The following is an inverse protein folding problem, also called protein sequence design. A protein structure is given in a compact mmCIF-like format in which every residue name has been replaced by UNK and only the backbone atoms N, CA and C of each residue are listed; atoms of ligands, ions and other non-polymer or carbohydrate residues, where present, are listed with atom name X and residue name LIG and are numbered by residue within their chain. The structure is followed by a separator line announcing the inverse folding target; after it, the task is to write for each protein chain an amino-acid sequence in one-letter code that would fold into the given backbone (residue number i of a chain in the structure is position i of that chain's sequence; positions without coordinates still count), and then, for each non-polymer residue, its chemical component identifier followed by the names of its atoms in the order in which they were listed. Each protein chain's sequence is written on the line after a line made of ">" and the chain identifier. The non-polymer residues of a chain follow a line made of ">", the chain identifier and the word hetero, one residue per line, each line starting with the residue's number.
data_IF_430499436705
#
_entry.id   IF_430499436705
#
_cell.length_a   1.000
_cell.length_b   1.000
_cell.length_c   1.000
_cell.angle_alpha   90.00
_cell.angle_beta   90.00
_cell.angle_gamma   90.00
#
_symmetry.space_group_name_H-M   'P 1'
#
loop_
_entity.id
_entity.type
_entity.pdbx_description
1 polymer ?
#
# COMPACT_ATOMS: atom_id res chain seq x y z
N UNK A 1 -29.42 6.91 -39.26
CA UNK A 1 -29.55 7.28 -38.51
C UNK A 1 -28.38 7.40 -37.50
N UNK A 2 -27.88 7.82 -36.27
CA UNK A 2 -26.90 7.72 -35.89
C UNK A 2 -26.16 6.89 -34.56
N UNK A 3 -24.92 6.48 -34.78
CA UNK A 3 -24.39 5.19 -34.24
C UNK A 3 -23.85 6.53 -32.91
N UNK A 4 -25.05 6.32 -32.12
CA UNK A 4 -24.33 7.23 -30.53
C UNK A 4 -23.60 6.29 -30.23
N UNK A 5 -21.88 7.47 -29.83
CA UNK A 5 -20.46 6.61 -29.22
C UNK A 5 -21.04 5.51 -27.87
N UNK A 6 -20.68 4.37 -27.68
CA UNK A 6 -20.78 3.64 -26.34
C UNK A 6 -20.13 5.14 -25.08
N UNK A 7 -21.02 5.17 -23.95
CA UNK A 7 -20.82 6.00 -22.92
C UNK A 7 -19.72 4.79 -22.27
N UNK A 8 -18.66 5.82 -22.22
CA UNK A 8 -17.34 5.24 -21.19
C UNK A 8 -18.27 5.27 -19.30
N UNK A 9 -18.96 4.21 -19.14
CA UNK A 9 -19.39 3.76 -17.97
C UNK A 9 -18.36 3.66 -16.97
N UNK A 10 -18.70 4.80 -16.14
CA UNK A 10 -17.59 4.59 -14.52
C UNK A 10 -18.66 4.05 -13.37
N UNK A 11 -19.56 3.74 -13.57
CA UNK A 11 -20.78 3.40 -12.92
C UNK A 11 -21.77 2.65 -13.27
N UNK A 12 -22.75 1.81 -12.79
CA UNK A 12 -23.94 0.92 -13.37
C UNK A 12 -24.76 1.45 -12.47
N UNK A 13 -26.22 1.78 -12.60
CA UNK A 13 -27.12 1.81 -11.20
C UNK A 13 -27.84 0.33 -11.59
N UNK A 14 -28.05 -0.24 -10.18
CA UNK A 14 -28.75 -1.77 -10.76
C UNK A 14 -30.18 -1.37 -10.23
N UNK A 15 -31.38 -1.54 -10.83
CA UNK A 15 -32.47 -1.31 -9.71
C UNK A 15 -33.48 -2.90 -9.90
N UNK A 16 -34.34 -3.20 -9.04
CA UNK A 16 -35.35 -3.77 -9.36
C UNK A 16 -36.51 -2.73 -9.65
N UNK A 17 -37.79 -3.44 -10.25
CA UNK A 17 -39.47 -2.96 -10.20
C UNK A 17 -40.21 -4.01 -10.00
N UNK A 18 -41.26 -3.89 -9.10
CA UNK A 18 -42.04 -4.54 -8.99
C UNK A 18 -44.17 -3.78 -9.17
N UNK A 19 -44.37 -3.79 -9.88
CA UNK A 19 -45.49 -3.25 -10.54
C UNK A 19 -46.76 -3.97 -10.03
N UNK A 20 -48.26 -3.22 -9.76
CA UNK A 20 -49.18 -4.05 -9.49
C UNK A 20 -50.37 -3.87 -10.81
N UNK A 21 -49.88 -4.64 -12.10
CA UNK A 21 -50.93 -4.72 -13.19
C UNK A 21 -49.65 -5.31 -13.94
N UNK A 22 -50.14 -4.79 -15.40
CA UNK A 22 -49.14 -5.45 -16.54
C UNK A 22 -49.73 -3.96 -17.09
N UNK A 23 -48.05 -3.85 -17.86
CA UNK A 23 -47.28 -2.50 -18.05
C UNK A 23 -46.12 -3.22 -19.82
N UNK A 24 -45.98 -1.84 -20.64
CA UNK A 24 -44.82 -2.04 -21.60
C UNK A 24 -43.63 -1.61 -21.39
N UNK A 25 -42.76 -1.73 -22.19
CA UNK A 25 -41.08 -1.16 -22.04
C UNK A 25 -41.11 0.58 -22.03
N UNK A 26 -42.44 0.89 -22.43
CA UNK A 26 -42.35 2.75 -22.98
C UNK A 26 -42.84 3.63 -21.63
N UNK A 27 -43.89 2.45 -20.94
CA UNK A 27 -44.48 2.81 -19.97
C UNK A 27 -42.82 3.29 -18.76
N UNK A 28 -42.90 1.76 -18.27
CA UNK A 28 -41.57 2.11 -17.59
C UNK A 28 -40.42 3.58 -17.97
N UNK A 29 -40.33 3.50 -19.09
CA UNK A 29 -39.04 4.25 -19.82
C UNK A 29 -39.87 5.56 -19.76
N UNK A 30 -40.92 6.03 -20.20
CA UNK A 30 -41.92 7.13 -19.32
C UNK A 30 -41.98 7.86 -18.20
N UNK A 31 -42.13 6.72 -17.44
CA UNK A 31 -42.37 6.97 -15.99
C UNK A 31 -40.97 7.31 -15.49
N UNK A 32 -39.76 6.66 -15.91
CA UNK A 32 -38.01 7.26 -14.93
C UNK A 32 -38.14 8.30 -15.86
N UNK A 33 -38.06 8.51 -16.81
CA UNK A 33 -37.97 10.25 -17.57
C UNK A 33 -38.92 11.21 -16.94
N UNK A 34 -40.45 11.04 -16.93
CA UNK A 34 -41.17 12.28 -16.26
C UNK A 34 -41.73 12.26 -14.94
N UNK A 35 -41.00 11.11 -14.42
CA UNK A 35 -41.73 11.38 -12.50
C UNK A 35 -39.78 11.86 -12.20
N UNK A 36 -38.92 12.03 -12.85
CA UNK A 36 -37.62 12.85 -11.94
C UNK A 36 -37.24 14.02 -12.76
N UNK A 37 -37.83 14.60 -13.68
CA UNK A 37 -37.90 15.62 -14.25
C UNK A 37 -38.64 16.58 -13.27
N UNK A 38 -37.51 17.85 -13.14
CA UNK A 38 -37.61 18.78 -12.50
C UNK A 38 -37.41 18.43 -10.95
N UNK A 39 -37.28 17.14 -10.56
CA UNK A 39 -36.99 16.79 -9.06
C UNK A 39 -35.37 16.73 -8.87
N UNK A 40 -34.48 17.02 -9.73
CA UNK A 40 -32.99 16.86 -9.66
C UNK A 40 -32.53 18.14 -9.80
N UNK A 41 -33.09 19.18 -10.88
CA UNK A 41 -32.41 20.66 -11.45
C UNK A 41 -31.46 20.12 -12.51
N UNK A 42 -31.70 20.90 -13.87
CA UNK A 42 -31.41 20.72 -15.19
C UNK A 42 -29.89 19.89 -15.33
N UNK A 43 -29.03 20.73 -14.77
CA UNK A 43 -28.30 19.48 -14.44
C UNK A 43 -27.85 17.96 -14.49
N UNK A 44 -28.74 17.68 -13.52
CA UNK A 44 -29.14 16.17 -13.35
C UNK A 44 -30.26 15.70 -13.92
N UNK A 45 -30.92 15.79 -14.84
CA UNK A 45 -32.22 15.50 -15.28
C UNK A 45 -32.17 14.41 -16.30
N UNK A 46 -32.19 13.01 -16.12
CA UNK A 46 -31.98 12.22 -16.83
C UNK A 46 -32.14 12.49 -18.33
N UNK A 47 -32.74 13.12 -19.02
CA UNK A 47 -33.23 13.43 -20.00
C UNK A 47 -31.57 14.17 -20.57
N UNK A 48 -31.47 15.43 -20.48
CA UNK A 48 -30.24 16.19 -20.28
C UNK A 48 -28.92 15.25 -20.06
N UNK A 49 -28.74 14.16 -19.08
CA UNK A 49 -27.59 13.71 -19.17
C UNK A 49 -27.79 12.42 -20.09
N UNK A 50 -28.85 12.08 -20.76
CA UNK A 50 -28.76 11.31 -21.87
C UNK A 50 -28.36 12.01 -22.84
N UNK A 51 -29.12 13.03 -23.19
CA UNK A 51 -28.29 13.84 -24.14
C UNK A 51 -27.17 14.57 -24.77
N UNK A 52 -26.85 14.45 -23.19
CA UNK A 52 -25.12 15.10 -22.97
C UNK A 52 -24.42 13.75 -23.10
N UNK A 53 -25.28 12.59 -22.75
CA UNK A 53 -23.77 10.78 -23.25
C UNK A 53 -23.68 11.48 -21.52
N UNK A 54 -23.83 11.50 -20.76
CA UNK A 54 -23.10 11.58 -18.58
C UNK A 54 -23.88 9.96 -18.81
N UNK A 55 -25.14 10.18 -19.06
CA UNK A 55 -25.85 8.61 -19.09
C UNK A 55 -26.25 8.29 -20.29
N UNK A 56 -25.98 6.75 -20.01
CA UNK A 56 -26.32 5.88 -21.13
C UNK A 56 -27.92 5.53 -21.74
N UNK A 57 -27.97 4.18 -22.21
CA UNK A 57 -28.98 3.66 -22.54
C UNK A 57 -29.58 3.43 -21.13
N UNK A 58 -30.72 3.53 -20.83
CA UNK A 58 -31.78 3.25 -19.75
C UNK A 58 -32.42 1.46 -20.71
N UNK A 59 -31.64 0.64 -19.87
CA UNK A 59 -31.97 -0.63 -20.35
C UNK A 59 -33.02 -1.21 -19.33
N UNK A 60 -34.36 -1.84 -19.79
CA UNK A 60 -35.21 -2.61 -18.95
C UNK A 60 -35.52 -3.39 -19.02
N UNK A 61 -35.65 -4.89 -18.50
CA UNK A 61 -36.23 -6.29 -18.37
C UNK A 61 -37.27 -6.35 -17.58
N UNK A 62 -38.35 -7.16 -18.30
CA UNK A 62 -39.67 -7.66 -17.52
C UNK A 62 -40.02 -8.66 -18.14
N UNK A 63 -41.09 -9.17 -16.87
CA UNK A 63 -41.40 -10.33 -16.82
C UNK A 63 -43.02 -10.28 -16.19
N UNK A 64 -43.73 -10.86 -17.01
CA UNK A 64 -45.48 -10.46 -16.23
C UNK A 64 -46.22 -11.87 -15.75
N UNK A 65 -46.49 -12.16 -15.10
CA UNK A 65 -47.11 -13.32 -14.05
C UNK A 65 -47.69 -12.92 -13.01
N UNK A 66 -49.23 -13.65 -13.24
CA UNK A 66 -50.79 -13.62 -12.31
C UNK A 66 -50.91 -12.04 -12.00
N UNK A 67 -50.94 -11.69 -13.48
CA UNK A 67 -51.20 -9.86 -13.48
C UNK A 67 -50.16 -9.05 -12.76
N UNK A 68 -48.72 -9.66 -12.29
CA UNK A 68 -47.81 -8.32 -12.01
C UNK A 68 -46.67 -8.42 -13.36
N UNK A 69 -45.91 -7.44 -12.90
CA UNK A 69 -45.06 -7.12 -14.00
C UNK A 69 -43.51 -6.79 -12.48
N UNK A 70 -42.59 -7.66 -12.81
CA UNK A 70 -41.10 -7.94 -11.96
C UNK A 70 -40.28 -7.28 -13.08
N UNK A 71 -39.61 -6.71 -12.81
CA UNK A 71 -38.38 -6.09 -13.47
C UNK A 71 -36.87 -6.29 -13.20
N UNK A 72 -36.07 -5.28 -14.10
CA UNK A 72 -34.64 -4.95 -13.58
C UNK A 72 -34.53 -4.01 -14.47
N UNK A 73 -33.84 -2.98 -13.55
CA UNK A 73 -33.47 -1.51 -14.74
C UNK A 73 -31.97 -0.90 -14.48
N UNK A 74 -31.12 -1.56 -15.74
CA UNK A 74 -30.26 -1.05 -15.43
C UNK A 74 -29.54 0.40 -16.34
N UNK A 75 -28.89 1.70 -15.71
CA UNK A 75 -28.70 2.48 -16.49
C UNK A 75 -27.40 2.94 -16.03
N UNK A 76 -26.33 2.62 -17.04
CA UNK A 76 -24.96 2.93 -16.97
C UNK A 76 -24.69 4.86 -16.95
N UNK A 77 -23.66 5.15 -16.32
CA UNK A 77 -23.26 6.49 -15.63
C UNK A 77 -22.12 6.67 -15.90
N UNK A 78 -21.72 7.90 -16.24
CA UNK A 78 -20.31 8.26 -16.62
C UNK A 78 -20.24 9.99 -15.47
N UNK A 79 -21.18 9.71 -14.50
CA UNK A 79 -21.52 11.00 -13.30
C UNK A 79 -20.21 10.72 -12.31
N UNK A 80 -19.82 11.62 -11.76
CA UNK A 80 -19.11 11.15 -10.33
C UNK A 80 -20.02 10.29 -9.15
N UNK A 81 -19.59 10.10 -8.43
CA UNK A 81 -20.13 8.79 -7.30
C UNK A 81 -21.66 9.76 -6.83
N UNK A 82 -21.74 10.75 -6.29
CA UNK A 82 -22.47 11.55 -5.58
C UNK A 82 -23.87 12.02 -6.65
N UNK A 83 -23.60 12.25 -7.57
CA UNK A 83 -24.40 12.68 -8.88
C UNK A 83 -25.13 11.16 -9.46
N UNK A 84 -24.14 9.93 -9.35
CA UNK A 84 -24.74 8.51 -9.91
C UNK A 84 -26.03 8.48 -8.63
N UNK A 85 -25.72 8.18 -7.63
CA UNK A 85 -25.77 8.05 -5.85
C UNK A 85 -27.26 9.68 -5.94
N UNK A 86 -27.50 10.45 -6.33
CA UNK A 86 -28.49 11.16 -6.14
C UNK A 86 -29.74 11.14 -7.34
N UNK A 87 -28.63 10.46 -8.43
CA UNK A 87 -29.65 9.82 -9.71
C UNK A 87 -30.33 8.48 -9.09
N UNK A 88 -29.94 7.68 -8.75
CA UNK A 88 -30.55 6.42 -8.19
C UNK A 88 -31.56 6.44 -7.53
N UNK A 89 -31.45 7.57 -6.21
CA UNK A 89 -32.40 7.79 -5.36
C UNK A 89 -33.45 8.56 -6.14
N UNK A 90 -33.44 9.08 -7.04
CA UNK A 90 -34.69 9.76 -7.53
C UNK A 90 -35.44 8.62 -8.18
N UNK A 91 -35.02 7.55 -8.89
CA UNK A 91 -35.68 6.08 -9.51
C UNK A 91 -36.41 5.98 -8.29
N UNK A 92 -36.25 5.68 -6.70
CA UNK A 92 -37.03 5.03 -5.95
C UNK A 92 -38.30 6.09 -5.59
N UNK A 93 -38.36 7.26 -5.96
CA UNK A 93 -39.62 8.11 -6.14
C UNK A 93 -40.45 8.04 -7.21
N UNK A 94 -40.13 7.10 -7.86
CA UNK A 94 -41.25 6.73 -8.77
C UNK A 94 -42.23 5.55 -8.16
N UNK A 95 -43.39 5.75 -7.91
CA UNK A 95 -44.17 5.12 -7.49
C UNK A 95 -45.79 4.71 -8.17
N UNK A 96 -45.33 5.53 -9.61
CA UNK A 96 -46.52 4.91 -10.26
C UNK A 96 -45.68 4.79 -11.63
N UNK A 97 -46.22 3.72 -12.45
CA UNK A 97 -45.79 3.33 -13.98
C UNK A 97 -47.17 2.99 -14.54
N UNK A 98 -47.49 4.17 -16.07
CA UNK A 98 -48.48 4.23 -16.55
C UNK A 98 -49.86 4.39 -15.64
N UNK A 99 -50.69 3.25 -15.67
CA UNK A 99 -52.14 3.41 -14.88
C UNK A 99 -51.86 2.68 -13.61
N UNK A 100 -51.06 1.66 -13.48
CA UNK A 100 -50.50 0.76 -12.01
C UNK A 100 -49.56 1.52 -11.10
N UNK A 101 -49.57 1.20 -9.95
CA UNK A 101 -48.58 1.62 -8.60
C UNK A 101 -47.53 0.67 -9.07
N UNK A 102 -46.34 1.33 -8.62
CA UNK A 102 -44.82 0.61 -8.51
C UNK A 102 -44.19 0.79 -7.25
N UNK A 103 -43.41 -0.21 -7.22
CA UNK A 103 -41.88 0.15 -6.53
C UNK A 103 -40.63 0.08 -7.08
N UNK A 104 -39.67 0.74 -6.98
CA UNK A 104 -38.50 0.53 -7.58
C UNK A 104 -37.30 0.74 -6.10
N UNK A 105 -36.54 0.01 -6.41
CA UNK A 105 -35.86 -0.32 -5.33
C UNK A 105 -34.06 -0.44 -5.78
N UNK A 106 -32.99 0.57 -5.23
CA UNK A 106 -31.77 -0.13 -5.98
C UNK A 106 -31.12 -1.07 -5.38
N UNK A 107 -30.54 -1.80 -6.11
CA UNK A 107 -29.79 -3.11 -5.61
C UNK A 107 -28.46 -3.05 -5.49
N UNK A 108 -27.91 -2.06 -6.18
CA UNK A 108 -26.37 -1.83 -6.20
C UNK A 108 -26.03 -1.13 -6.98
N UNK A 109 -25.15 -0.32 -6.73
CA UNK A 109 -24.15 0.67 -7.49
C UNK A 109 -23.27 0.43 -8.00
N UNK A 110 -22.57 -0.35 -9.33
CA UNK A 110 -21.22 -0.77 -9.34
C UNK A 110 -20.26 0.50 -10.46
N UNK A 111 -19.06 -0.13 -9.79
CA UNK A 111 -18.06 0.78 -10.40
C UNK A 111 -17.37 -0.41 -11.04
N UNK A 112 -17.68 0.20 -12.62
CA UNK A 112 -16.92 -1.09 -13.45
C UNK A 112 -15.40 -1.11 -13.58
N UNK A 113 -15.07 -0.23 -12.68
CA UNK A 113 -13.70 0.07 -13.19
C UNK A 113 -12.85 -0.91 -12.15
N UNK A 114 -13.92 -1.54 -11.03
CA UNK A 114 -13.27 -2.85 -10.02
C UNK A 114 -13.29 -4.04 -10.60
N UNK A 115 -13.76 -4.15 -11.32
CA UNK A 115 -14.52 -5.29 -12.14
C UNK A 115 -13.35 -5.21 -13.71
N UNK A 116 -13.05 -4.49 -13.82
CA UNK A 116 -11.98 -4.28 -15.07
C UNK A 116 -10.32 -4.58 -14.29
N UNK A 117 -9.89 -3.97 -13.05
CA UNK A 117 -9.34 -3.86 -12.39
C UNK A 117 -8.56 -5.44 -12.30
N UNK A 118 -10.01 -6.02 -11.76
CA UNK A 118 -9.74 -7.38 -11.37
C UNK A 118 -9.15 -8.18 -12.95
N UNK A 119 -9.92 -7.89 -13.88
CA UNK A 119 -9.47 -8.55 -15.09
C UNK A 119 -8.24 -8.39 -15.79
N UNK A 120 -7.65 -6.92 -15.40
CA UNK A 120 -6.35 -6.30 -15.92
C UNK A 120 -5.34 -7.55 -15.01
N UNK A 121 -5.81 -7.60 -13.50
CA UNK A 121 -4.43 -7.91 -12.71
C UNK A 121 -4.49 -9.72 -12.89
N UNK A 122 -5.61 -10.36 -13.19
CA UNK A 122 -5.74 -11.59 -13.53
C UNK A 122 -5.01 -12.00 -14.73
N UNK A 123 -5.32 -11.13 -15.90
CA UNK A 123 -4.11 -11.56 -16.98
C UNK A 123 -3.02 -10.77 -17.26
N UNK A 124 -2.66 -9.83 -15.94
CA UNK A 124 -1.05 -9.96 -16.24
C UNK A 124 -0.25 -10.78 -15.16
N UNK A 125 -1.03 -11.71 -14.12
CA UNK A 125 -0.35 -12.77 -13.45
C UNK A 125 -0.22 -13.69 -14.65
N UNK A 126 -1.36 -14.23 -15.42
CA UNK A 126 -1.11 -14.88 -16.69
C UNK A 126 -0.34 -14.58 -17.86
N UNK A 127 0.33 -13.38 -18.09
CA UNK A 127 1.52 -12.96 -19.40
C UNK A 127 2.37 -13.11 -18.34
N UNK A 128 3.00 -12.78 -16.79
CA UNK A 128 3.79 -12.97 -15.96
C UNK A 128 4.37 -14.74 -15.90
N UNK A 129 3.62 -15.49 -15.80
CA UNK A 129 3.28 -16.65 -15.67
C UNK A 129 4.03 -16.97 -16.96
N UNK A 130 3.40 -16.80 -17.88
CA UNK A 130 3.91 -17.61 -19.35
C UNK A 130 4.97 -16.98 -19.79
N UNK A 131 5.30 -15.51 -18.78
CA UNK A 131 7.12 -14.67 -19.57
C UNK A 131 8.34 -15.92 -18.91
N UNK A 132 7.79 -15.92 -17.01
CA UNK A 132 8.80 -16.60 -16.57
C UNK A 132 9.12 -17.96 -17.08
N UNK A 133 7.89 -18.71 -17.61
CA UNK A 133 8.54 -19.84 -18.27
C UNK A 133 9.21 -20.15 -19.76
N UNK A 134 9.37 -18.56 -19.84
CA UNK A 134 9.99 -18.39 -21.31
C UNK A 134 11.20 -17.66 -21.56
N UNK A 135 11.46 -17.42 -20.58
CA UNK A 135 12.55 -16.54 -20.03
C UNK A 135 13.72 -16.83 -19.12
N UNK A 136 15.15 -17.16 -19.30
CA UNK A 136 15.89 -17.66 -18.43
C UNK A 136 16.53 -16.57 -17.84
N UNK A 137 16.15 -16.83 -15.86
CA UNK A 137 16.16 -15.69 -15.06
C UNK A 137 17.32 -14.97 -14.98
N UNK A 138 17.24 -13.58 -15.43
CA UNK A 138 18.41 -12.60 -14.75
C UNK A 138 17.55 -11.04 -14.80
N UNK A 139 16.87 -11.10 -13.65
CA UNK A 139 16.64 -9.82 -12.66
C UNK A 139 15.61 -10.29 -11.39
N UNK A 140 16.77 -10.47 -10.41
CA UNK A 140 16.13 -11.54 -9.54
C UNK A 140 15.26 -10.70 -8.66
N UNK A 141 15.17 -8.98 -8.51
CA UNK A 141 14.68 -8.36 -7.38
C UNK A 141 12.97 -8.41 -7.39
N UNK A 142 12.65 -7.96 -8.73
CA UNK A 142 11.04 -7.49 -9.11
C UNK A 142 10.39 -8.88 -9.36
N UNK A 143 11.45 -9.83 -10.08
CA UNK A 143 10.88 -11.50 -9.89
C UNK A 143 10.54 -12.14 -8.40
N UNK A 144 11.62 -11.84 -7.93
CA UNK A 144 11.46 -12.40 -6.40
C UNK A 144 9.87 -11.67 -5.58
N UNK A 145 9.44 -10.02 -5.95
CA UNK A 145 8.82 -9.57 -5.28
C UNK A 145 7.08 -10.11 -6.03
N UNK A 146 6.84 -10.23 -6.83
CA UNK A 146 6.02 -10.60 -7.55
C UNK A 146 5.80 -12.22 -7.64
N UNK A 147 7.05 -12.59 -7.31
CA UNK A 147 6.87 -14.44 -7.37
C UNK A 147 5.87 -14.48 -5.49
N UNK A 148 6.81 -13.10 -4.73
CA UNK A 148 6.28 -13.31 -3.42
C UNK A 148 4.77 -13.54 -3.35
N UNK A 149 4.44 -12.45 -3.72
CA UNK A 149 2.95 -12.09 -4.24
C UNK A 149 1.70 -13.58 -4.71
N UNK A 150 2.69 -14.41 -5.49
CA UNK A 150 2.01 -15.54 -5.74
C UNK A 150 2.36 -16.93 -4.73
N UNK A 151 3.45 -16.90 -4.39
CA UNK A 151 4.23 -18.05 -3.40
C UNK A 151 3.17 -17.85 -2.56
N UNK A 152 2.46 -16.43 -2.50
CA UNK A 152 1.90 -16.31 -0.60
C UNK A 152 0.43 -16.64 -1.24
N UNK A 153 0.28 -18.20 -2.19
CA UNK A 153 -0.92 -18.09 -2.15
C UNK A 153 -0.73 -19.87 -1.63
N UNK A 154 -0.97 -18.99 -0.03
CA UNK A 154 -1.92 -19.81 0.82
C UNK A 154 -0.47 -21.12 1.29
N UNK A 155 -0.72 -20.72 2.88
CA UNK A 155 -0.70 -21.54 3.89
C UNK A 155 -1.49 -22.54 3.98
N UNK A 156 -1.47 -24.16 3.78
CA UNK A 156 -2.49 -24.58 3.86
C UNK A 156 -2.77 -25.63 5.49
N UNK A 157 -3.64 -26.20 5.63
CA UNK A 157 -3.78 -26.59 7.04
C UNK A 157 -4.03 -27.97 7.25
N UNK A 158 -2.69 -28.75 7.66
CA UNK A 158 -2.13 -29.80 7.97
C UNK A 158 -3.29 -30.88 8.61
N UNK A 159 -3.17 -32.18 8.55
CA UNK A 159 -4.31 -33.03 9.50
C UNK A 159 -5.45 -32.28 9.88
N UNK A 160 -5.96 -33.36 11.41
CA UNK A 160 -7.07 -32.99 11.94
C UNK A 160 -7.00 -31.72 13.07
N UNK A 161 -5.67 -31.12 13.28
CA UNK A 161 -5.85 -30.24 14.26
C UNK A 161 -4.88 -28.88 13.53
N UNK A 162 -5.67 -29.22 12.03
CA UNK A 162 -5.43 -27.75 10.99
C UNK A 162 -4.16 -27.01 10.82
N UNK A 163 -2.73 -27.99 11.42
CA UNK A 163 -1.40 -27.65 11.69
C UNK A 163 -1.06 -26.28 10.58
N UNK A 164 -0.66 -25.19 10.71
CA UNK A 164 -0.34 -24.37 9.83
C UNK A 164 1.25 -24.95 8.69
N UNK A 165 0.81 -25.01 7.51
CA UNK A 165 1.81 -25.95 6.70
C UNK A 165 2.37 -25.46 4.61
N UNK A 166 3.61 -25.39 4.80
CA UNK A 166 3.65 -25.51 3.70
C UNK A 166 3.06 -26.18 2.24
N UNK A 167 2.72 -25.95 1.25
CA UNK A 167 1.24 -26.27 -0.07
C UNK A 167 2.60 -27.63 -0.96
N UNK A 168 3.85 -27.94 -0.36
CA UNK A 168 4.47 -28.87 -0.83
C UNK A 168 4.91 -30.02 0.29
N UNK A 169 4.01 -30.23 1.67
CA UNK A 169 4.65 -31.38 2.48
C UNK A 169 4.37 -32.41 2.38
N UNK A 170 3.47 -32.46 1.44
CA UNK A 170 3.03 -34.07 1.01
C UNK A 170 3.52 -34.71 -0.53
N UNK A 171 3.77 -33.75 -1.17
CA UNK A 171 4.38 -34.22 -1.71
C UNK A 171 6.44 -34.46 -2.03
N UNK A 172 7.11 -33.58 -1.20
CA UNK A 172 8.02 -33.83 -0.91
C UNK A 172 8.79 -34.68 0.20
N UNK A 173 9.56 -35.70 -0.16
CA UNK A 173 10.44 -36.70 0.54
C UNK A 173 10.52 -35.90 1.89
N UNK A 174 11.71 -35.10 1.64
CA UNK A 174 11.85 -34.36 3.35
C UNK A 174 10.98 -33.02 3.55
N UNK A 175 10.70 -33.28 4.88
CA UNK A 175 9.78 -31.57 5.89
C UNK A 175 11.08 -31.07 6.54
N UNK A 176 10.39 -29.82 7.02
CA UNK A 176 11.34 -28.68 7.73
C UNK A 176 9.88 -28.70 8.75
N UNK A 177 10.20 -28.89 10.11
CA UNK A 177 8.96 -28.55 11.39
C UNK A 177 9.94 -27.53 11.88
N UNK A 178 8.96 -26.71 12.34
CA UNK A 178 8.97 -25.41 13.03
C UNK A 178 8.22 -25.08 14.02
N UNK A 179 8.47 -24.30 14.95
CA UNK A 179 7.45 -23.81 16.08
C UNK A 179 6.15 -23.25 15.65
N UNK A 180 6.38 -22.48 15.29
CA UNK A 180 5.11 -21.83 14.84
C UNK A 180 4.81 -21.38 13.03
N UNK A 181 3.47 -20.41 13.03
CA UNK A 181 3.27 -20.50 12.15
C UNK A 181 3.60 -19.05 11.03
N UNK A 182 4.62 -18.25 11.80
CA UNK A 182 5.39 -17.20 11.65
C UNK A 182 6.81 -17.68 10.72
N UNK A 183 7.37 -18.79 11.16
CA UNK A 183 8.39 -19.55 10.49
C UNK A 183 7.81 -19.90 9.45
N UNK A 184 6.77 -20.91 9.31
CA UNK A 184 6.52 -21.54 8.32
C UNK A 184 6.25 -20.40 7.12
N UNK A 185 5.67 -19.22 7.33
CA UNK A 185 5.66 -17.96 6.69
C UNK A 185 6.78 -17.30 6.19
N UNK A 186 7.98 -16.77 6.79
CA UNK A 186 9.33 -16.45 6.76
C UNK A 186 9.94 -18.12 5.65
N UNK A 187 9.68 -18.83 5.89
CA UNK A 187 10.27 -20.05 5.18
C UNK A 187 9.56 -20.29 3.40
N UNK A 188 7.93 -19.98 3.49
CA UNK A 188 7.91 -20.14 2.42
C UNK A 188 8.50 -18.57 1.12
N UNK A 189 8.59 -17.23 2.27
CA UNK A 189 8.93 -16.27 1.87
C UNK A 189 10.06 -16.50 0.91
N UNK A 190 10.93 -17.08 1.54
CA UNK A 190 12.32 -17.81 0.86
C UNK A 190 12.38 -18.80 0.05
N UNK A 191 10.94 -19.39 -0.22
CA UNK A 191 11.25 -20.55 -1.36
C UNK A 191 10.43 -22.02 -0.74
N UNK A 192 10.84 -21.91 0.43
CA UNK A 192 11.09 -22.95 1.22
C UNK A 192 9.55 -23.60 1.51
N UNK A 193 8.86 -24.46 0.33
CA UNK A 193 7.66 -25.31 0.51
C UNK A 193 7.14 -26.14 1.00
N UNK A 194 8.25 -27.00 2.03
CA UNK A 194 7.56 -28.07 2.97
C UNK A 194 8.23 -28.14 3.93
N UNK A 195 7.70 -26.90 4.97
CA UNK A 195 7.90 -26.64 5.92
C UNK A 195 6.58 -26.45 6.85
N UNK A 196 6.50 -26.97 7.76
CA UNK A 196 5.55 -27.66 8.99
C UNK A 196 5.54 -26.68 10.39
N UNK A 197 4.56 -26.25 11.14
CA UNK A 197 4.41 -25.99 12.41
C UNK A 197 4.42 -26.97 12.89
N UNK A 198 4.94 -26.33 14.47
CA UNK A 198 3.92 -27.05 15.70
C UNK A 198 2.60 -25.55 16.37
N UNK A 199 2.19 -26.33 16.87
CA UNK A 199 1.39 -25.37 17.66
C UNK A 199 1.64 -25.35 19.23
N UNK A 200 3.66 -24.44 19.28
CA UNK A 200 4.29 -24.08 20.04
C UNK A 200 4.88 -26.15 20.90
N UNK A 201 4.49 -25.51 22.23
CA UNK A 201 5.06 -26.99 22.95
C UNK A 201 3.96 -28.44 22.43
N UNK A 202 2.81 -28.17 22.33
CA UNK A 202 1.86 -29.33 22.12
C UNK A 202 1.86 -30.37 20.39
N UNK A 203 2.84 -30.87 20.50
CA UNK A 203 3.14 -31.40 19.44
C UNK A 203 2.01 -32.19 18.75
N UNK A 204 1.21 -32.17 17.53
CA UNK A 204 -0.29 -32.63 17.26
C UNK A 204 0.50 -34.05 16.40
N UNK A 205 -0.70 -35.08 16.92
CA UNK A 205 -0.44 -36.47 16.42
C UNK A 205 -0.22 -36.68 15.31
N UNK A 206 -0.61 -36.11 14.23
CA UNK A 206 -0.49 -35.91 12.47
C UNK A 206 0.56 -35.54 12.05
N UNK A 207 1.40 -34.74 12.88
CA UNK A 207 2.83 -34.52 12.59
C UNK A 207 3.66 -35.29 13.30
N UNK A 208 3.56 -35.96 14.14
CA UNK A 208 4.10 -37.45 14.39
C UNK A 208 4.19 -38.48 13.52
N UNK A 209 2.76 -39.03 13.32
CA UNK A 209 2.72 -39.91 11.67
C UNK A 209 3.41 -39.31 10.78
N UNK A 210 3.49 -38.04 10.53
CA UNK A 210 4.44 -37.68 9.27
C UNK A 210 5.74 -37.76 9.00
N UNK A 211 6.42 -37.53 10.54
CA UNK A 211 7.83 -37.90 10.62
C UNK A 211 8.32 -39.14 10.52
N UNK A 212 7.14 -40.03 10.78
CA UNK A 212 7.82 -41.45 10.32
C UNK A 212 8.18 -41.81 8.63
N UNK A 213 7.73 -41.05 7.93
CA UNK A 213 7.39 -41.49 6.32
C UNK A 213 8.49 -40.58 5.49
N UNK A 214 8.94 -39.76 6.19
CA UNK A 214 9.96 -38.28 5.19
C UNK A 214 11.05 -38.36 6.11
N UNK A 215 11.84 -37.58 5.34
CA UNK A 215 13.15 -36.93 6.20
C UNK A 215 12.99 -35.85 7.04
N UNK A 216 13.19 -35.86 8.29
CA UNK A 216 12.96 -35.02 9.01
C UNK A 216 13.68 -34.00 9.64
N UNK A 217 14.32 -32.63 9.14
CA UNK A 217 14.82 -31.11 9.69
C UNK A 217 13.92 -30.45 10.84
N UNK A 218 14.66 -30.64 12.22
CA UNK A 218 13.65 -30.04 13.41
C UNK A 218 14.59 -28.66 12.96
N UNK A 219 14.06 -27.42 12.75
CA UNK A 219 14.25 -25.96 12.86
C UNK A 219 13.61 -25.01 13.89
N UNK A 220 14.28 -24.84 14.67
CA UNK A 220 13.93 -24.13 15.91
C UNK A 220 14.96 -22.75 16.43
N UNK A 221 14.44 -22.01 16.97
CA UNK A 221 15.03 -20.64 17.10
C UNK A 221 16.25 -20.64 18.40
N UNK A 222 17.22 -19.56 17.99
CA UNK A 222 18.37 -19.68 18.89
C UNK A 222 18.01 -19.54 20.34
N UNK A 223 17.34 -19.99 21.21
CA UNK A 223 16.85 -19.80 22.02
C UNK A 223 16.75 -20.68 22.95
N UNK A 224 16.55 -20.57 24.74
CA UNK A 224 16.20 -21.75 25.19
C UNK A 224 14.65 -22.34 25.22
N UNK A 225 13.84 -21.54 24.30
CA UNK A 225 12.40 -21.87 23.94
C UNK A 225 12.60 -23.33 23.24
N UNK A 226 13.74 -22.70 21.85
CA UNK A 226 13.66 -24.07 21.12
C UNK A 226 14.73 -25.77 21.51
N UNK A 227 15.60 -24.85 22.35
CA UNK A 227 16.19 -25.92 23.39
C UNK A 227 14.96 -27.12 24.06
N UNK A 228 14.37 -26.59 24.64
CA UNK A 228 12.88 -27.27 25.07
C UNK A 228 12.05 -27.83 23.91
N UNK A 229 11.51 -27.18 22.77
CA UNK A 229 11.21 -28.10 21.94
C UNK A 229 12.37 -29.40 20.53
N UNK A 230 13.36 -28.85 20.47
CA UNK A 230 13.93 -30.17 20.30
C UNK A 230 14.12 -31.22 21.54
N UNK A 231 14.04 -31.10 22.89
CA UNK A 231 14.00 -32.57 23.77
C UNK A 231 12.85 -32.97 24.01
N UNK A 232 10.90 -32.00 23.33
CA UNK A 232 10.33 -32.53 23.64
C UNK A 232 10.13 -33.39 22.24
N UNK A 233 10.24 -32.78 21.01
CA UNK A 233 9.96 -33.47 20.17
C UNK A 233 10.90 -34.80 19.68
N UNK A 234 12.11 -35.05 20.49
CA UNK A 234 12.88 -36.15 20.45
C UNK A 234 12.25 -37.10 20.99
N UNK A 235 11.61 -36.76 22.08
CA UNK A 235 10.91 -37.45 22.87
C UNK A 235 9.68 -38.46 22.59
N UNK A 236 9.29 -37.81 21.21
CA UNK A 236 7.47 -38.18 20.83
C UNK A 236 8.00 -38.52 19.16
N UNK A 237 8.64 -38.08 18.48
CA UNK A 237 9.31 -38.48 17.20
C UNK A 237 10.31 -38.59 16.79
N UNK A 238 10.34 -39.61 15.62
CA UNK A 238 12.04 -39.64 14.84
C UNK A 238 12.55 -38.71 14.39
N UNK A 239 13.67 -37.83 13.99
CA UNK A 239 13.95 -36.73 13.57
C UNK A 239 15.37 -37.29 13.02
N UNK A 240 15.52 -37.15 12.02
CA UNK A 240 17.13 -37.09 11.35
C UNK A 240 18.16 -35.73 11.86
N UNK A 241 17.80 -34.76 11.68
CA UNK A 241 18.34 -33.43 11.76
C UNK A 241 17.62 -32.48 12.58
N UNK A 242 18.75 -31.85 13.20
CA UNK A 242 18.38 -30.59 13.96
C UNK A 242 19.34 -29.35 13.23
N UNK A 243 18.44 -28.08 13.37
CA UNK A 243 19.04 -27.02 12.79
C UNK A 243 18.40 -25.81 13.77
N UNK A 244 19.23 -24.68 14.55
CA UNK A 244 18.69 -23.74 15.23
C UNK A 244 19.04 -22.23 14.33
N UNK A 245 18.17 -21.52 14.83
CA UNK A 245 18.80 -20.35 14.45
C UNK A 245 19.62 -19.52 15.29
N UNK A 246 20.52 -18.01 14.73
CA UNK A 246 21.88 -17.85 15.50
C UNK A 246 20.95 -17.40 17.20
N UNK A 247 21.93 -17.38 17.76
CA UNK A 247 21.95 -17.27 19.18
C UNK A 247 21.05 -16.24 19.23
N UNK A 248 19.92 -16.32 19.89
CA UNK A 248 18.80 -15.13 20.61
C UNK A 248 18.07 -14.60 19.39
N UNK A 249 18.07 -15.44 18.06
CA UNK A 249 17.08 -14.94 16.89
C UNK A 249 15.89 -15.77 16.43
N UNK A 250 14.87 -15.36 16.59
CA UNK A 250 13.37 -16.20 16.39
C UNK A 250 13.42 -16.65 14.22
N UNK A 251 12.86 -17.99 14.46
CA UNK A 251 12.81 -17.95 12.80
C UNK A 251 12.31 -17.14 11.90
N UNK A 252 11.22 -16.59 12.49
CA UNK A 252 10.37 -15.51 12.00
C UNK A 252 11.45 -14.16 11.44
N UNK A 253 12.42 -14.11 11.89
CA UNK A 253 13.50 -12.72 12.18
C UNK A 253 14.18 -12.89 10.86
N UNK A 254 14.93 -13.97 10.71
CA UNK A 254 16.29 -14.61 9.91
C UNK A 254 16.23 -14.26 8.31
N UNK A 255 17.16 -14.40 7.93
CA UNK A 255 16.99 -14.03 5.99
C UNK A 255 17.51 -14.83 5.80
N UNK A 256 17.40 -14.74 4.00
CA UNK A 256 17.37 -16.10 3.55
C UNK A 256 19.21 -16.79 3.57
N UNK A 257 19.79 -15.92 3.68
CA UNK A 257 21.36 -16.21 4.12
C UNK A 257 21.59 -16.86 4.98
N UNK A 258 20.87 -16.95 5.92
CA UNK A 258 20.60 -17.31 7.69
C UNK A 258 20.08 -18.56 7.85
N UNK A 259 18.73 -18.63 7.22
CA UNK A 259 18.08 -19.72 7.37
C UNK A 259 18.84 -20.50 6.01
N UNK A 260 19.30 -20.72 4.97
CA UNK A 260 20.10 -21.26 4.46
C UNK A 260 21.43 -21.87 4.48
N UNK A 261 22.14 -20.71 5.94
CA UNK A 261 23.11 -21.10 6.48
C UNK A 261 22.93 -22.17 7.58
N UNK A 262 21.60 -22.00 8.56
CA UNK A 262 21.31 -22.95 9.07
C UNK A 262 21.33 -24.32 9.02
N UNK A 263 20.56 -24.08 7.70
CA UNK A 263 19.71 -25.51 6.90
C UNK A 263 20.90 -26.11 6.45
N UNK A 264 21.90 -26.06 6.17
CA UNK A 264 23.44 -26.54 5.72
C UNK A 264 24.43 -26.84 6.83
N UNK A 265 24.04 -26.18 8.25
CA UNK A 265 24.75 -26.72 8.95
C UNK A 265 23.72 -27.64 9.85
N UNK A 266 23.19 -28.24 9.43
CA UNK A 266 22.34 -29.41 10.24
C UNK A 266 23.29 -30.27 10.98
N UNK A 267 22.86 -30.61 12.23
CA UNK A 267 23.31 -31.57 12.55
C UNK A 267 22.77 -32.94 12.75
N UNK A 268 23.12 -33.87 12.73
CA UNK A 268 22.03 -34.97 12.76
C UNK A 268 21.88 -35.65 14.26
N UNK A 269 21.06 -35.94 14.93
CA UNK A 269 20.62 -35.79 15.70
C UNK A 269 21.33 -36.81 16.90
N UNK A 270 22.01 -38.04 16.54
CA UNK A 270 23.00 -38.86 17.04
C UNK A 270 23.99 -37.92 17.75
N UNK A 271 24.74 -37.06 16.60
CA UNK A 271 25.52 -35.99 17.14
C UNK A 271 25.52 -35.30 18.09
N UNK A 272 24.06 -34.73 18.41
CA UNK A 272 23.54 -34.15 19.41
C UNK A 272 23.50 -34.50 20.40
N UNK A 273 22.83 -35.56 20.87
CA UNK A 273 23.23 -36.27 21.60
C UNK A 273 24.44 -36.34 22.25
N UNK A 274 25.19 -36.84 21.96
CA UNK A 274 26.86 -36.76 22.18
C UNK A 274 27.11 -35.38 22.47
N UNK A 275 26.73 -34.19 21.92
CA UNK A 275 27.55 -32.88 22.75
C UNK A 275 26.41 -32.66 23.92
N UNK A 276 25.18 -33.01 23.87
CA UNK A 276 24.84 -33.06 25.28
C UNK A 276 24.85 -33.65 26.31
N UNK A 277 25.77 -34.65 26.00
CA UNK A 277 26.36 -35.48 27.13
C UNK A 277 27.43 -34.94 28.02
N UNK A 278 28.42 -34.45 27.32
CA UNK A 278 29.47 -33.84 27.27
C UNK A 278 29.53 -32.99 28.25
N UNK A 279 28.60 -32.05 28.08
CA UNK A 279 27.48 -30.95 29.08
C UNK A 279 27.19 -31.49 30.32
N UNK A 280 27.18 -32.79 30.26
CA UNK A 280 26.75 -33.56 31.98
C UNK A 280 26.87 -33.36 33.21
N UNK A 281 28.63 -33.46 32.89
CA UNK A 281 29.10 -33.66 34.44
C UNK A 281 29.78 -32.98 34.68
N UNK A 282 29.16 -31.81 35.52
CA UNK A 282 29.73 -31.23 36.79
C UNK A 282 28.56 -31.17 38.02
N UNK A 283 29.26 -32.16 38.96
CA UNK A 283 28.52 -32.47 40.52
C UNK A 283 27.66 -31.19 41.23
N UNK A 284 26.53 -31.05 41.72
CA UNK A 284 26.27 -29.73 42.74
C UNK A 284 26.92 -30.20 43.97
N UNK A 285 28.14 -29.01 44.33
CA UNK A 285 28.19 -28.07 45.15
C UNK A 285 27.18 -27.62 46.07
N UNK A 286 26.87 -28.37 47.44
CA UNK A 286 25.64 -27.87 48.37
C UNK A 286 25.95 -26.85 48.48
N UNK A 287 24.61 -26.20 48.70
CA UNK A 287 24.20 -24.90 49.58
C UNK A 287 23.16 -24.98 50.68
N UNK A 288 24.30 -25.26 52.14
CA UNK A 288 23.05 -25.33 53.11
C UNK A 288 22.74 -23.91 53.54
N UNK A 289 21.50 -23.32 54.20
CA UNK A 289 21.16 -22.45 54.76
C UNK A 289 21.69 -22.32 55.97
N UNK A 290 22.13 -21.22 56.33
CA UNK A 290 21.84 -20.85 57.53
C UNK A 290 21.41 -19.33 57.81
N UNK A 291 20.85 -19.19 59.01
CA UNK A 291 20.25 -18.09 59.57
C UNK A 291 20.11 -17.10 60.66
N UNK A 292 19.90 -15.96 60.67
CA UNK A 292 19.61 -14.84 61.36
C UNK A 292 20.70 -14.37 62.55
N UNK A 293 21.03 -12.85 62.70
CA UNK A 293 21.21 -12.37 64.33
C UNK A 293 21.97 -10.87 64.32
N UNK A 294 21.41 -10.02 64.48
CA UNK A 294 21.75 -8.95 65.16
C UNK A 294 22.67 -8.39 65.22
N UNK A 295 22.92 -6.70 65.03
CA UNK A 295 22.00 -5.81 65.67
C UNK A 295 22.67 -4.17 65.72
N UNK A 296 21.88 -3.15 65.17
CA UNK A 296 21.54 -1.76 65.89
C UNK A 296 23.16 -0.76 65.61
N UNK A 297 23.07 0.73 64.78
CA UNK A 297 23.41 1.41 65.47
C UNK A 297 24.61 2.07 65.56
N UNK A 298 25.10 3.02 64.95
CA UNK A 298 25.10 4.24 65.02
C UNK A 298 25.06 5.45 64.65
N UNK A 299 24.69 6.87 64.76
CA UNK A 299 24.71 8.14 64.17
C UNK A 299 26.13 8.90 64.41
N UNK A 300 26.18 9.85 63.25
CA UNK A 300 26.83 11.43 63.40
C UNK A 300 27.02 11.96 62.52
N UNK A 301 26.68 13.50 61.95
CA UNK A 301 26.42 14.33 63.03
C UNK A 301 26.82 15.43 62.39
N UNK A 302 26.47 16.73 62.29
CA UNK A 302 26.38 18.28 62.11
C UNK A 302 25.96 18.32 60.20
N UNK A 303 25.95 19.81 60.08
CA UNK A 303 25.02 20.88 59.96
C UNK A 303 24.47 21.16 58.58
N UNK A 304 23.86 22.66 58.45
CA UNK A 304 23.45 23.52 58.96
C UNK A 304 22.04 24.41 58.12
N UNK A 305 21.48 25.31 59.43
CA UNK A 305 20.54 26.47 58.74
C UNK A 305 20.62 27.11 57.89
N UNK A 306 19.62 28.11 57.27
CA UNK A 306 18.65 28.86 58.54
C UNK A 306 17.34 29.95 57.12
N UNK A 307 16.51 30.07 57.29
CA UNK A 307 15.66 31.54 57.32
C UNK A 307 14.91 31.52 55.72
N UNK A 308 13.96 31.59 55.81
CA UNK A 308 12.76 32.81 55.73
C UNK A 308 13.04 34.27 54.58
N UNK A 309 11.28 34.25 54.26
CA UNK A 309 10.50 35.01 54.29
C UNK A 309 10.41 36.54 53.17
N UNK A 310 9.71 36.78 52.54
CA UNK A 310 8.87 38.30 51.82
C UNK A 310 10.24 39.40 51.93
N UNK A 311 10.06 39.78 50.63
CA UNK A 311 8.63 41.07 50.18
C UNK A 311 8.80 41.82 48.82
N UNK A 312 7.64 42.20 48.43
CA UNK A 312 7.82 43.36 47.15
C UNK A 312 8.16 44.14 46.90
N UNK A 313 8.36 45.11 45.67
CA UNK A 313 7.26 45.92 45.13
C UNK A 313 7.10 46.34 43.38
N UNK A 314 6.40 46.95 43.45
CA UNK A 314 6.22 47.40 41.49
C UNK A 314 6.59 48.63 40.85
N UNK A 315 6.39 48.91 39.72
CA UNK A 315 5.89 49.79 38.83
C UNK A 315 6.20 49.47 37.01
N UNK A 316 5.41 49.81 36.26
CA UNK A 316 4.93 51.17 35.65
C UNK A 316 5.88 51.93 35.22
N UNK A 317 5.63 52.77 34.00
CA UNK A 317 5.01 53.04 32.80
C UNK A 317 5.41 53.03 31.45
N UNK A 318 4.74 53.72 30.58
CA UNK A 318 3.30 54.04 30.02
C UNK A 318 3.54 54.62 28.49
N UNK A 319 2.35 53.48 28.02
CA UNK A 319 1.51 54.02 26.57
C UNK A 319 2.02 54.61 25.12
N UNK A 320 1.46 54.74 24.11
CA UNK A 320 1.02 55.09 22.85
C UNK A 320 0.31 54.19 21.72
N UNK A 321 -0.72 54.41 21.50
CA UNK A 321 -1.47 55.82 20.63
C UNK A 321 -0.89 56.07 19.78
N UNK A 322 -1.56 56.87 18.46
CA UNK A 322 -3.23 56.98 18.08
C UNK A 322 -2.95 57.36 16.15
N UNK A 323 -3.66 56.90 15.40
CA UNK A 323 -5.04 56.12 15.66
C UNK A 323 -5.72 56.60 13.87
N UNK A 324 -6.42 55.98 13.73
CA UNK A 324 -7.67 55.81 12.43
C UNK A 324 -6.61 56.34 10.84
N UNK A 325 -7.51 55.86 9.78
CA UNK A 325 -8.69 56.15 9.00
C UNK A 325 -8.81 54.74 8.02
N UNK A 326 -9.67 54.34 7.77
CA UNK A 326 -11.30 54.46 7.30
C UNK A 326 -11.27 55.00 5.53
N UNK A 327 -12.21 54.08 4.77
CA UNK A 327 -12.76 54.44 3.84
C UNK A 327 -13.11 53.41 3.08
N UNK A 328 -14.54 52.48 2.91
CA UNK A 328 -15.35 52.40 2.27
C UNK A 328 -14.83 52.04 0.91
N UNK A 329 -16.05 51.28 0.24
CA UNK A 329 -16.61 51.17 -1.00
C UNK A 329 -15.84 51.18 -2.69
N UNK A 330 -15.67 50.51 -3.15
CA UNK A 330 -16.29 50.10 -4.32
C UNK A 330 -16.16 49.32 -5.36
N UNK A 331 -16.97 48.82 -6.57
CA UNK A 331 -16.63 47.76 -7.13
C UNK A 331 -16.10 48.70 -8.73
N UNK A 332 -15.25 47.86 -9.33
CA UNK A 332 -15.29 48.38 -10.74
C UNK A 332 -14.13 47.51 -11.49
N UNK A 333 -15.10 46.46 -12.18
CA UNK A 333 -14.08 46.47 -13.63
C UNK A 333 -12.83 46.01 -13.94
N UNK A 334 -12.37 44.96 -13.87
CA UNK A 334 -10.76 44.20 -13.89
C UNK A 334 -10.70 44.40 -15.15
N UNK A 335 -9.67 44.95 -15.90
CA UNK A 335 -9.76 44.98 -17.60
C UNK A 335 -9.02 43.72 -18.00
N UNK A 336 -8.98 43.55 -19.36
CA UNK A 336 -8.47 42.47 -20.13
C UNK A 336 -7.16 43.35 -20.75
N UNK A 337 -6.26 43.54 -19.60
CA UNK A 337 -4.62 43.60 -20.28
C UNK A 337 -4.16 42.68 -21.11
N UNK A 338 -4.72 42.96 -22.24
CA UNK A 338 -3.99 42.06 -23.53
C UNK A 338 -2.44 42.27 -23.50
N UNK A 339 -1.31 42.04 -23.40
CA UNK A 339 -0.20 41.97 -23.13
C UNK A 339 0.58 41.10 -24.41
N UNK A 340 1.41 41.45 -24.56
CA UNK A 340 1.68 40.69 -26.47
C UNK A 340 2.00 39.63 -26.24
N UNK A 341 1.65 38.80 -27.67
CA UNK A 341 1.82 37.27 -28.22
C UNK A 341 3.56 37.56 -28.15
N UNK A 342 4.58 37.19 -27.36
CA UNK A 342 5.95 36.87 -27.65
C UNK A 342 5.93 35.95 -28.54
N UNK A 343 7.01 36.24 -29.81
CA UNK A 343 6.91 35.37 -30.84
C UNK A 343 8.10 34.21 -30.55
N UNK A 344 8.39 33.39 -30.78
CA UNK A 344 9.14 32.72 -30.03
C UNK A 344 10.50 32.69 -30.17
N UNK A 345 11.46 33.47 -29.48
CA UNK A 345 12.65 33.96 -28.64
C UNK A 345 13.37 32.63 -28.84
N UNK A 346 13.74 32.13 -29.78
CA UNK A 346 15.16 31.24 -30.65
C UNK A 346 15.41 30.60 -28.46
N UNK A 347 15.94 29.02 -28.81
CA UNK A 347 17.28 28.71 -27.68
C UNK A 347 18.36 29.52 -27.11
N UNK A 348 17.99 29.49 -25.59
CA UNK A 348 19.21 30.21 -25.30
C UNK A 348 19.96 29.27 -24.29
N UNK A 349 20.65 28.56 -25.07
CA UNK A 349 22.00 27.43 -25.01
C UNK A 349 22.65 27.44 -23.76
N UNK A 350 22.40 26.03 -23.50
CA UNK A 350 23.29 25.63 -22.43
C UNK A 350 24.91 26.19 -22.76
N UNK A 351 25.86 25.96 -22.12
CA UNK A 351 26.95 26.05 -22.13
C UNK A 351 27.59 24.77 -22.53
N UNK A 352 28.19 24.69 -23.85
CA UNK A 352 28.59 22.70 -24.29
C UNK A 352 29.04 22.42 -22.76
N UNK A 353 29.77 22.50 -22.60
CA UNK A 353 29.84 21.34 -20.99
C UNK A 353 28.99 21.50 -20.21
N UNK A 354 28.45 22.11 -20.13
CA UNK A 354 26.96 21.83 -18.92
C UNK A 354 26.09 20.82 -20.26
N UNK A 355 25.53 21.38 -20.97
CA UNK A 355 24.55 19.71 -22.16
C UNK A 355 25.38 18.67 -21.62
N UNK A 356 26.73 18.53 -22.16
CA UNK A 356 27.55 17.31 -21.82
C UNK A 356 27.20 16.41 -20.61
N UNK A 357 27.74 17.31 -19.29
CA UNK A 357 27.41 17.05 -18.08
C UNK A 357 26.35 16.23 -17.54
N UNK A 358 24.70 17.20 -18.18
CA UNK A 358 23.58 16.54 -18.32
C UNK A 358 23.06 15.70 -18.53
N UNK A 359 23.61 15.23 -19.81
CA UNK A 359 23.08 14.37 -20.84
C UNK A 359 23.54 12.92 -20.34
N UNK A 360 24.78 12.95 -20.10
CA UNK A 360 26.07 11.83 -19.70
C UNK A 360 24.99 11.42 -18.14
N UNK A 361 24.92 12.15 -17.21
CA UNK A 361 24.01 12.27 -15.76
C UNK A 361 22.76 11.85 -16.51
N UNK A 362 21.84 11.52 -17.28
CA UNK A 362 20.74 11.29 -17.44
C UNK A 362 20.42 10.26 -18.11
N UNK A 363 21.34 9.98 -18.86
CA UNK A 363 22.01 8.38 -19.48
C UNK A 363 22.60 7.72 -18.59
N UNK A 364 22.86 7.78 -17.50
CA UNK A 364 23.30 7.51 -16.59
C UNK A 364 22.41 6.86 -14.99
N UNK A 365 21.13 7.79 -15.33
CA UNK A 365 19.84 8.00 -14.72
C UNK A 365 18.88 6.52 -14.88
N UNK A 366 18.52 6.66 -16.62
CA UNK A 366 17.69 6.12 -17.19
C UNK A 366 17.37 4.89 -16.46
N UNK A 367 16.56 4.40 -15.76
CA UNK A 367 15.85 2.86 -15.09
C UNK A 367 16.37 3.17 -13.74
N UNK A 368 16.89 3.88 -13.18
CA UNK A 368 17.23 4.30 -11.57
C UNK A 368 16.56 4.47 -10.63
N UNK A 369 15.30 5.56 -11.49
CA UNK A 369 14.43 6.73 -10.60
C UNK A 369 15.07 7.77 -9.89
N UNK A 370 15.87 7.72 -10.09
CA UNK A 370 17.04 9.03 -9.54
C UNK A 370 17.06 10.39 -9.97
N UNK A 371 17.41 11.24 -8.85
CA UNK A 371 17.91 12.27 -9.01
C UNK A 371 18.95 13.38 -8.43
N UNK A 372 19.81 13.27 -9.68
CA UNK A 372 21.15 14.12 -9.19
C UNK A 372 21.13 15.72 -9.38
N UNK A 373 21.67 16.23 -8.13
CA UNK A 373 21.52 17.57 -7.69
C UNK A 373 22.87 18.42 -7.65
N UNK A 374 22.99 19.64 -8.47
CA UNK A 374 23.99 20.20 -9.01
C UNK A 374 24.28 21.75 -8.17
N UNK A 375 25.51 22.21 -7.72
CA UNK A 375 25.72 23.34 -7.08
C UNK A 375 26.02 24.11 -8.45
N UNK A 376 26.32 25.94 -7.81
CA UNK A 376 26.06 26.74 -8.88
C UNK A 376 27.47 26.51 -9.99
N UNK A 377 28.76 25.43 -9.50
CA UNK A 377 30.02 25.31 -10.09
C UNK A 377 29.84 23.61 -10.63
N UNK A 378 28.55 22.98 -11.29
CA UNK A 378 27.69 22.20 -11.36
C UNK A 378 28.90 20.76 -11.15
N UNK A 379 29.11 20.76 -9.69
CA UNK A 379 29.34 20.14 -9.16
C UNK A 379 28.29 19.15 -8.44
N UNK A 380 28.18 17.69 -8.25
CA UNK A 380 27.56 17.01 -7.31
C UNK A 380 26.69 17.20 -6.27
N UNK A 381 26.22 17.58 -5.61
CA UNK A 381 26.03 17.88 -4.39
C UNK A 381 24.87 16.90 -3.35
N UNK A 382 25.16 15.73 -4.65
CA UNK A 382 24.18 14.39 -3.68
C UNK A 382 23.00 13.77 -5.00
N UNK A 383 23.29 12.48 -4.86
CA UNK A 383 22.39 11.61 -5.89
C UNK A 383 20.93 11.03 -4.60
N UNK A 384 19.55 11.33 -4.80
CA UNK A 384 18.11 11.22 -4.20
C UNK A 384 17.47 10.32 -4.58
N UNK A 385 16.72 9.26 -4.11
CA UNK A 385 15.54 8.83 -4.61
C UNK A 385 14.31 10.03 -5.31
N UNK A 386 14.16 9.86 -6.44
CA UNK A 386 12.73 10.68 -6.61
C UNK A 386 11.40 10.72 -6.15
N UNK A 387 11.71 9.89 -5.03
CA UNK A 387 10.12 9.78 -3.88
C UNK A 387 10.51 10.96 -2.76
N UNK A 388 12.06 11.12 -2.88
CA UNK A 388 12.71 11.72 -2.00
C UNK A 388 12.74 12.99 -2.22
N UNK A 389 12.94 13.58 -3.49
CA UNK A 389 13.41 14.83 -4.29
C UNK A 389 12.34 16.21 -3.87
N UNK A 390 11.31 15.22 -3.81
CA UNK A 390 10.03 16.15 -3.08
C UNK A 390 10.38 16.86 -1.57
N UNK A 391 10.99 15.87 -0.77
CA UNK A 391 11.57 16.42 0.59
C UNK A 391 12.57 17.06 0.80
N UNK A 392 13.47 16.47 0.19
CA UNK A 392 14.89 17.41 0.03
C UNK A 392 14.43 19.03 -0.80
N UNK A 393 13.81 19.52 -1.47
CA UNK A 393 13.44 20.46 -1.96
C UNK A 393 12.76 21.39 -1.31
N UNK A 394 11.60 20.86 -0.07
CA UNK A 394 11.20 21.28 0.82
C UNK A 394 12.01 21.97 1.86
N UNK A 395 13.52 21.29 2.30
CA UNK A 395 14.35 21.55 3.02
C UNK A 395 15.54 22.15 2.94
N UNK A 396 16.17 22.41 1.61
CA UNK A 396 17.16 23.61 0.79
C UNK A 396 16.78 24.52 0.15
N UNK A 397 17.08 25.77 0.99
CA UNK A 397 16.55 27.11 0.43
C UNK A 397 17.33 27.52 -0.29
N UNK A 398 18.47 27.72 -0.72
CA UNK A 398 19.69 28.50 -1.54
C UNK A 398 20.42 26.80 -2.04
N UNK A 399 21.37 27.42 -2.88
CA UNK A 399 22.54 26.77 -3.60
C UNK A 399 22.29 25.33 -4.74
N UNK A 400 21.17 25.40 -5.09
CA UNK A 400 21.45 24.37 -6.22
C UNK A 400 20.62 25.11 -7.61
N UNK A 401 21.59 24.86 -8.65
CA UNK A 401 21.84 25.17 -9.65
C UNK A 401 20.71 24.72 -10.85
N UNK A 402 21.17 22.91 -10.80
CA UNK A 402 20.42 22.47 -11.87
C UNK A 402 20.00 20.76 -11.01
N UNK A 403 18.78 20.64 -11.48
CA UNK A 403 18.80 19.65 -10.89
C UNK A 403 18.44 18.11 -12.57
N UNK A 404 19.43 16.79 -12.21
CA UNK A 404 18.52 15.89 -13.62
C UNK A 404 17.89 15.29 -12.90
N UNK A 405 16.96 14.42 -13.44
CA UNK A 405 16.37 13.40 -12.83
C UNK A 405 15.45 12.80 -13.52
N UNK A 406 15.10 10.78 -13.30
CA UNK A 406 14.90 10.20 -13.99
C UNK A 406 13.38 10.09 -13.67
N UNK A 407 12.51 11.02 -14.46
CA UNK A 407 10.68 11.34 -14.06
C UNK A 407 10.79 12.23 -15.15
N UNK A 408 9.30 11.74 -14.99
CA UNK A 408 8.79 13.43 -15.97
C UNK A 408 8.65 14.82 -15.23
N UNK A 409 8.75 15.88 -15.69
CA UNK A 409 8.95 17.12 -14.86
C UNK A 409 6.73 17.31 -14.79
N UNK A 410 6.39 17.65 -13.79
CA UNK A 410 5.02 18.01 -12.97
C UNK A 410 4.95 19.35 -12.31
N UNK A 411 3.43 19.94 -12.87
CA UNK A 411 3.40 21.43 -12.05
C UNK A 411 3.68 21.32 -10.65
N UNK A 412 4.06 20.26 -9.85
CA UNK A 412 4.07 20.32 -8.26
C UNK A 412 5.83 20.29 -8.45
N UNK A 413 6.46 19.54 -8.88
CA UNK A 413 7.91 19.13 -8.52
C UNK A 413 8.39 21.09 -9.16
N UNK A 414 7.54 21.59 -10.17
CA UNK A 414 8.49 23.17 -10.79
C UNK A 414 7.77 24.27 -9.63
N UNK A 415 6.72 23.93 -9.17
CA UNK A 415 6.75 24.69 -8.13
C UNK A 415 7.68 24.90 -6.94
N UNK A 416 7.99 23.45 -6.48
CA UNK A 416 8.91 23.37 -5.60
C UNK A 416 10.31 24.13 -6.09
N UNK A 417 10.76 23.31 -7.18
CA UNK A 417 12.24 23.85 -7.88
C UNK A 417 11.83 25.39 -7.95
N UNK A 418 10.81 26.71 -8.05
CA UNK A 418 11.00 27.65 -8.12
C UNK A 418 11.06 28.43 -6.52
N UNK A 419 10.30 27.59 -5.80
CA UNK A 419 10.50 27.84 -4.14
C UNK A 419 11.94 27.63 -3.66
N UNK A 420 12.24 26.72 -4.10
CA UNK A 420 14.09 26.05 -3.53
C UNK A 420 14.76 27.30 -4.72
N UNK A 421 14.38 28.32 -5.49
CA UNK A 421 15.12 28.69 -6.28
C UNK A 421 16.59 28.52 -6.92
N UNK A 422 15.50 27.28 -7.59
CA UNK A 422 16.66 25.90 -8.72
C UNK A 422 16.45 27.09 -10.39
N UNK A 423 17.65 26.87 -10.99
CA UNK A 423 17.79 27.69 -12.42
C UNK A 423 17.65 26.58 -13.25
N UNK A 424 17.56 25.50 -13.23
CA UNK A 424 17.25 24.57 -14.35
C UNK A 424 16.73 23.57 -13.79
N UNK A 425 16.22 22.74 -14.26
CA UNK A 425 15.22 21.52 -13.89
C UNK A 425 15.16 20.55 -15.42
N UNK A 426 15.73 19.29 -15.61
CA UNK A 426 16.08 18.48 -16.59
C UNK A 426 15.70 17.12 -16.32
N UNK A 427 14.63 16.59 -16.82
CA UNK A 427 13.71 15.11 -16.68
C UNK A 427 13.94 14.69 -17.82
N UNK A 428 13.03 13.68 -17.95
CA UNK A 428 12.86 12.61 -19.28
C UNK A 428 11.69 12.41 -20.15
N UNK A 429 10.39 13.43 -19.92
CA UNK A 429 9.12 13.82 -19.89
C UNK A 429 8.71 15.49 -19.38
N UNK A 430 8.32 15.99 -20.14
CA UNK A 430 7.67 16.95 -19.37
C UNK A 430 6.08 17.41 -19.80
N UNK A 431 5.31 17.51 -18.88
CA UNK A 431 4.24 17.47 -18.73
C UNK A 431 3.62 18.98 -18.41
N UNK A 432 5.24 20.19 -18.52
CA UNK A 432 4.60 21.65 -18.26
C UNK A 432 4.77 22.03 -19.29
N UNK A 433 4.25 23.57 -20.03
CA UNK A 433 4.96 24.29 -21.48
C UNK A 433 6.26 25.20 -20.86
N UNK A 434 6.99 24.97 -21.65
CA UNK A 434 7.99 26.32 -21.12
C UNK A 434 7.81 27.79 -21.13
N UNK A 435 6.42 28.24 -21.08
CA UNK A 435 6.50 29.55 -20.84
C UNK A 435 5.42 29.77 -19.58
N UNK A 436 4.94 28.75 -18.69
CA UNK A 436 4.46 28.33 -17.52
C UNK A 436 5.27 28.68 -15.71
N UNK A 437 6.68 28.69 -16.64
CA UNK A 437 7.22 28.28 -15.23
C UNK A 437 8.47 29.68 -15.70
N UNK A 438 9.11 30.07 -14.77
CA UNK A 438 10.07 31.10 -14.20
C UNK A 438 12.07 30.29 -14.31
N UNK A 439 11.78 28.98 -14.48
CA UNK A 439 12.93 28.25 -14.31
C UNK A 439 13.27 27.70 -15.59
N UNK A 440 14.16 27.17 -15.92
CA UNK A 440 14.86 26.85 -17.31
C UNK A 440 14.64 25.11 -17.21
N UNK A 441 13.04 24.77 -17.95
CA UNK A 441 12.57 23.22 -18.35
C UNK A 441 13.45 22.82 -19.59
N UNK A 442 14.13 21.37 -19.30
CA UNK A 442 14.62 21.04 -20.32
C UNK A 442 14.01 19.30 -20.34
N UNK A 443 14.35 18.68 -21.41
CA UNK A 443 14.45 16.87 -21.33
C UNK A 443 14.96 16.69 -22.07
N UNK A 444 15.85 15.39 -21.88
CA UNK A 444 16.80 14.66 -22.37
C UNK A 444 16.77 13.84 -23.72
#
# INVERSE_FOLDING_TARGET
>A
MGKISPVSAKYIIHATISIEGVVDRPDVIGAVFGQTEGLLGADLELRELQRSGRIGRIEVTYDTKGGKTHGTIQIPSSLDKAETAIVAAALEVIQRIGPCDAKIAIQKLEDVRISKRKQIIERAKELLHAWIDTSMPDSQELSDEVAHSVRMMEIQEYGKDRTPAGPAILESDEIIVVEGRADVLNLLKYGINNAIALNGTNIPADVVDLCKQKTVTLFVDGDRGGDLIIKAMLSVADIDYIAKAPDGKEVEEITQKEILKALRGRIAVEQAKLETNEKGEQQPVQQQENQQGYRENFNHAERRESRDIHNRPRENRDRGRESRDNRDSRSRIRPEIRMPRREPEQQRSFSPEQAAKFKKTGEELVGTRGACIFDEKLNVLGKVPLTELYGTLKNINSGIEAIVFDGSIDRELVMLAENANVKILIGMESSVRPGEARLKIATI
#
